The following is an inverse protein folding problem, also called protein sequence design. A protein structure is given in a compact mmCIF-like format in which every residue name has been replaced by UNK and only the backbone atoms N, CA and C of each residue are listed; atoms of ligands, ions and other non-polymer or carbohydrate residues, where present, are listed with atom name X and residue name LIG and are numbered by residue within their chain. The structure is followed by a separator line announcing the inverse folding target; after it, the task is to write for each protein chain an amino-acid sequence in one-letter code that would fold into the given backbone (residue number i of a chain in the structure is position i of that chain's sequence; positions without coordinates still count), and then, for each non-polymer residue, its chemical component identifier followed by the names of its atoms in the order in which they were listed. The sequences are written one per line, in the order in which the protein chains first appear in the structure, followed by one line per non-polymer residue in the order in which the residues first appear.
data_IF_676928359528
#
_entry.id   IF_676928359528
#
_cell.length_a   1.000
_cell.length_b   1.000
_cell.length_c   1.000
_cell.angle_alpha   90.00
_cell.angle_beta   90.00
_cell.angle_gamma   90.00
#
_symmetry.space_group_name_H-M   'P 1'
#
loop_
_entity.id
_entity.type
_entity.pdbx_description
1 polymer ?
#
# COMPACT_ATOMS: atom_id res chain seq x y z
N UNK A 1 -25.12 -2.87 12.32
CA UNK A 1 -24.90 -1.74 11.75
C UNK A 1 -24.34 -0.89 13.39
N UNK A 2 -23.16 -0.84 13.53
CA UNK A 2 -23.12 0.37 14.95
C UNK A 2 -23.27 1.31 14.80
N UNK A 3 -23.48 2.34 15.37
CA UNK A 3 -24.17 3.84 15.01
C UNK A 3 -24.41 4.65 16.59
N UNK A 4 -23.55 5.66 16.49
CA UNK A 4 -23.37 6.30 17.87
C UNK A 4 -22.12 6.27 18.76
N UNK A 5 -21.40 7.11 19.35
CA UNK A 5 -20.38 7.80 19.68
C UNK A 5 -20.10 6.60 20.80
N UNK A 6 -20.89 6.11 21.86
CA UNK A 6 -20.73 5.40 22.94
C UNK A 6 -20.45 3.94 22.44
N UNK A 7 -21.57 3.01 21.48
CA UNK A 7 -21.79 2.20 20.93
C UNK A 7 -20.41 1.87 20.01
N UNK A 8 -20.20 2.75 18.97
CA UNK A 8 -18.58 2.57 18.77
C UNK A 8 -17.11 2.73 19.43
N UNK A 9 -17.34 3.31 20.78
CA UNK A 9 -16.33 2.85 21.49
C UNK A 9 -15.96 1.70 22.47
N UNK A 10 -17.45 1.40 22.79
CA UNK A 10 -17.69 -0.04 23.47
C UNK A 10 -17.19 -1.04 22.61
N UNK A 11 -17.55 -1.08 20.86
CA UNK A 11 -16.94 -1.75 20.16
C UNK A 11 -15.75 -1.78 19.70
N UNK A 12 -15.27 -0.76 19.50
CA UNK A 12 -13.86 -0.92 19.79
C UNK A 12 -12.83 -1.06 20.98
N UNK A 13 -12.86 -0.95 21.99
CA UNK A 13 -12.37 -1.32 23.05
C UNK A 13 -12.85 -2.75 23.71
N UNK A 14 -13.58 -3.80 22.67
CA UNK A 14 -14.03 -5.50 22.86
C UNK A 14 -13.20 -6.26 21.97
N UNK A 15 -12.26 -6.73 22.95
CA UNK A 15 -11.04 -7.49 21.88
C UNK A 15 -11.96 -9.01 21.41
N UNK A 16 -13.33 -8.80 22.01
CA UNK A 16 -14.20 -10.20 20.91
C UNK A 16 -14.29 -9.82 19.62
N UNK A 17 -14.24 -8.52 19.32
CA UNK A 17 -14.89 -7.81 18.21
C UNK A 17 -13.86 -7.41 17.54
N UNK A 18 -12.33 -7.36 17.83
CA UNK A 18 -11.21 -7.10 16.70
C UNK A 18 -10.42 -7.70 15.42
N UNK A 19 -11.27 -8.72 15.23
CA UNK A 19 -11.48 -10.45 14.03
C UNK A 19 -11.36 -8.93 12.97
N UNK A 20 -11.23 -9.32 11.77
CA UNK A 20 -11.34 -9.15 10.47
C UNK A 20 -11.81 -10.25 10.02
N UNK A 21 -12.69 -9.74 8.45
CA UNK A 21 -13.90 -10.59 7.69
C UNK A 21 -12.95 -11.57 7.32
N UNK A 22 -13.02 -12.53 7.27
CA UNK A 22 -12.94 -13.57 6.02
C UNK A 22 -13.85 -13.99 4.95
N UNK A 23 -13.25 -14.59 4.08
CA UNK A 23 -13.70 -14.61 2.57
C UNK A 23 -13.25 -14.47 1.22
N UNK A 24 -13.58 -14.77 0.11
CA UNK A 24 -12.75 -15.03 -1.34
C UNK A 24 -12.33 -13.62 -1.34
N UNK A 25 -12.97 -12.78 -0.53
CA UNK A 25 -12.18 -11.06 -1.21
C UNK A 25 -11.57 -10.67 -0.91
N UNK A 26 -11.53 -11.26 0.56
CA UNK A 26 -10.13 -10.72 1.55
C UNK A 26 -9.10 -12.06 1.49
N UNK A 27 -9.33 -12.86 1.28
CA UNK A 27 -8.45 -14.08 1.15
C UNK A 27 -7.27 -13.94 -0.39
N UNK A 28 -8.16 -13.68 -1.55
CA UNK A 28 -7.25 -13.85 -3.04
C UNK A 28 -6.95 -12.73 -2.76
N UNK A 29 -6.88 -11.45 -2.21
CA UNK A 29 -5.95 -10.37 -2.58
C UNK A 29 -4.71 -10.83 -2.32
N UNK A 30 -4.48 -12.05 -1.47
CA UNK A 30 -2.90 -12.85 -1.16
C UNK A 30 -3.05 -14.13 -1.16
N UNK A 31 -3.30 -14.62 -2.17
CA UNK A 31 -2.86 -15.51 -2.78
C UNK A 31 -4.19 -16.40 -2.22
N UNK A 32 -5.07 -16.25 -1.96
CA UNK A 32 -6.12 -17.41 -0.69
C UNK A 32 -5.35 -17.69 0.66
N UNK A 33 -4.27 -17.14 1.46
CA UNK A 33 -4.12 -16.81 2.77
C UNK A 33 -3.98 -15.70 3.06
N UNK A 34 -4.05 -15.32 4.48
CA UNK A 34 -4.41 -13.88 4.95
C UNK A 34 -3.07 -13.56 5.36
N UNK A 35 -2.55 -12.59 4.62
CA UNK A 35 -1.32 -11.84 5.00
C UNK A 35 -1.55 -10.46 5.19
N UNK A 36 -0.21 -9.86 5.36
CA UNK A 36 -0.12 -8.12 5.61
C UNK A 36 -0.66 -7.83 7.15
N UNK A 37 -1.13 -6.68 7.03
CA UNK A 37 -1.60 -6.07 8.18
C UNK A 37 -3.15 -5.43 8.26
N UNK A 38 -3.41 -5.14 7.11
CA UNK A 38 -4.73 -4.70 7.13
C UNK A 38 -5.77 -5.63 7.43
N UNK A 39 -6.29 -7.00 7.12
CA UNK A 39 -7.09 -8.01 6.42
C UNK A 39 -6.39 -9.04 7.82
N UNK A 40 -5.69 -8.95 8.43
CA UNK A 40 -5.07 -10.18 9.33
C UNK A 40 -5.88 -9.56 10.82
N UNK A 41 -5.72 -10.80 11.51
CA UNK A 41 -5.87 -10.92 12.98
C UNK A 41 -5.55 -11.72 13.93
N UNK A 42 -5.32 -12.16 15.34
CA UNK A 42 -4.64 -12.70 16.10
C UNK A 42 -2.87 -12.23 16.24
N UNK A 43 -2.21 -13.33 16.34
CA UNK A 43 -0.75 -13.23 16.64
C UNK A 43 -0.07 -12.94 15.38
N UNK A 44 0.30 -13.14 14.18
CA UNK A 44 0.18 -13.15 12.97
C UNK A 44 -0.26 -11.48 12.71
N UNK A 45 -1.13 -10.82 13.08
CA UNK A 45 -1.19 -9.81 12.91
C UNK A 45 -0.42 -8.56 14.31
N UNK A 46 -0.63 -9.15 15.43
CA UNK A 46 0.26 -8.28 16.48
C UNK A 46 1.72 -8.08 16.38
N UNK A 47 2.07 -9.32 15.87
CA UNK A 47 3.67 -9.41 15.64
C UNK A 47 4.00 -8.46 14.32
N UNK A 48 3.45 -8.88 12.99
CA UNK A 48 3.41 -7.75 12.00
C UNK A 48 3.16 -6.60 12.12
N UNK A 49 2.69 -5.96 12.96
CA UNK A 49 1.53 -4.48 13.10
C UNK A 49 3.27 -3.94 13.60
N UNK A 50 3.46 -4.58 15.22
CA UNK A 50 4.24 -4.21 16.02
C UNK A 50 6.04 -3.85 14.85
N UNK A 51 6.10 -5.38 14.32
CA UNK A 51 7.37 -4.90 13.29
C UNK A 51 7.25 -3.36 12.62
N UNK A 52 6.24 -3.62 11.60
CA UNK A 52 5.80 -2.41 10.91
C UNK A 52 5.79 -1.11 11.39
N UNK A 53 4.84 -0.85 12.77
CA UNK A 53 4.96 0.34 13.41
C UNK A 53 6.50 0.70 14.27
N UNK A 54 7.30 -0.44 14.57
CA UNK A 54 8.74 -0.19 15.18
C UNK A 54 9.12 0.54 14.24
N UNK A 55 9.40 0.41 13.08
CA UNK A 55 10.31 0.47 11.80
C UNK A 55 10.07 1.79 11.24
N UNK A 56 8.86 1.88 11.01
CA UNK A 56 8.03 2.87 10.61
C UNK A 56 8.66 4.39 11.40
N UNK A 57 8.51 4.48 12.49
CA UNK A 57 9.14 5.33 13.49
C UNK A 57 10.46 5.17 13.94
N UNK A 58 11.57 4.69 13.65
CA UNK A 58 12.74 4.37 13.39
C UNK A 58 12.89 5.25 11.78
N UNK A 59 12.71 5.39 10.80
CA UNK A 59 12.76 5.92 9.81
C UNK A 59 11.90 7.42 9.83
N UNK A 60 11.72 7.60 10.75
CA UNK A 60 10.90 9.06 10.91
C UNK A 60 9.62 9.32 10.69
N UNK A 61 8.65 8.14 10.49
CA UNK A 61 7.38 8.20 11.11
C UNK A 61 6.53 8.43 12.08
N UNK A 62 5.59 9.88 12.09
CA UNK A 62 5.31 10.60 13.05
C UNK A 62 5.95 11.36 14.24
N UNK A 63 7.67 11.46 13.51
CA UNK A 63 8.67 12.51 14.22
C UNK A 63 8.97 13.54 12.98
N UNK A 64 9.75 14.08 13.48
CA UNK A 64 10.46 14.94 12.70
C UNK A 64 11.28 14.62 11.55
N UNK A 65 11.26 13.52 10.89
CA UNK A 65 11.72 13.07 9.86
C UNK A 65 10.62 12.80 9.09
N UNK A 66 9.75 12.39 9.41
CA UNK A 66 8.11 12.46 8.14
C UNK A 66 7.69 13.76 7.47
N UNK A 67 8.32 14.55 8.59
CA UNK A 67 7.75 16.36 8.01
C UNK A 67 9.01 16.24 7.06
N UNK A 68 10.31 16.45 7.45
CA UNK A 68 11.36 16.79 6.57
C UNK A 68 11.10 16.20 5.15
N UNK A 69 10.72 14.73 4.73
CA UNK A 69 10.74 13.86 3.83
C UNK A 69 9.19 14.87 2.98
N UNK A 70 8.44 14.83 3.58
CA UNK A 70 7.11 15.52 3.44
C UNK A 70 7.55 17.10 3.28
N UNK A 71 8.13 18.39 3.70
CA UNK A 71 8.63 19.40 3.27
C UNK A 71 9.34 19.18 1.81
N UNK A 72 10.29 17.88 1.37
CA UNK A 72 11.14 17.72 0.48
C UNK A 72 10.36 17.68 -1.01
N UNK A 73 9.40 16.82 -0.46
CA UNK A 73 8.18 15.85 -1.77
C UNK A 73 7.34 17.20 -2.09
N UNK A 74 7.27 17.70 -1.20
CA UNK A 74 6.54 19.59 -1.60
C UNK A 74 7.44 20.35 -1.99
N UNK A 75 8.73 20.52 -1.81
CA UNK A 75 9.74 21.22 -2.81
C UNK A 75 9.85 20.93 -3.78
N UNK A 76 9.89 19.50 -4.16
CA UNK A 76 9.76 18.92 -6.07
C UNK A 76 8.52 19.05 -6.37
N UNK A 77 7.61 19.12 -5.83
CA UNK A 77 5.81 19.55 -6.22
C UNK A 77 5.98 20.87 -6.87
N UNK A 78 6.36 21.75 -6.30
CA UNK A 78 6.93 23.03 -6.41
C UNK A 78 7.27 23.33 -7.44
N UNK A 79 8.31 22.50 -7.85
CA UNK A 79 9.50 23.06 -8.93
C UNK A 79 9.07 22.47 -10.70
N UNK A 80 8.28 21.09 -9.99
CA UNK A 80 7.65 20.28 -10.93
C UNK A 80 6.22 21.18 -11.50
N UNK A 81 5.22 22.02 -10.60
CA UNK A 81 4.30 23.14 -11.28
C UNK A 81 5.15 24.12 -11.63
N UNK A 82 6.51 24.90 -11.16
CA UNK A 82 7.61 25.87 -11.97
C UNK A 82 7.64 25.33 -13.19
N UNK A 83 8.26 24.35 -13.96
CA UNK A 83 8.14 23.50 -15.02
C UNK A 83 7.54 23.67 -15.78
N UNK A 84 6.16 23.25 -15.34
CA UNK A 84 4.99 22.99 -16.45
C UNK A 84 4.50 24.71 -16.51
N UNK A 85 5.10 25.45 -15.70
CA UNK A 85 4.39 27.21 -16.09
C UNK A 85 5.24 27.17 -17.43
N UNK A 86 7.35 27.13 -16.95
CA UNK A 86 8.03 27.45 -17.86
C UNK A 86 7.77 26.97 -19.74
N UNK A 87 7.25 26.04 -19.45
CA UNK A 87 7.22 25.13 -20.32
C UNK A 87 5.73 25.10 -21.40
N UNK A 88 4.52 26.63 -21.06
CA UNK A 88 3.62 26.64 -21.64
C UNK A 88 4.16 27.70 -22.74
N UNK A 89 4.08 27.22 -23.92
CA UNK A 89 4.96 28.08 -24.69
C UNK A 89 3.97 29.14 -25.30
N UNK A 90 2.72 28.92 -25.15
CA UNK A 90 1.46 30.00 -25.67
C UNK A 90 1.15 30.67 -24.57
N UNK A 91 1.96 30.94 -23.33
CA UNK A 91 1.48 31.87 -22.03
C UNK A 91 0.20 31.86 -22.05
N UNK A 92 -0.70 30.91 -22.15
CA UNK A 92 -2.42 30.94 -21.67
C UNK A 92 -2.28 30.24 -20.61
N UNK A 93 -1.61 30.20 -19.69
CA UNK A 93 -2.17 29.17 -18.20
C UNK A 93 -1.76 28.01 -18.21
N UNK A 94 -1.59 27.68 -16.94
CA UNK A 94 -1.40 26.23 -17.02
C UNK A 94 -2.76 25.14 -16.56
N UNK A 95 -3.28 24.06 -16.97
CA UNK A 95 -4.72 23.46 -16.22
C UNK A 95 -3.86 22.41 -15.77
N UNK A 96 -4.25 22.15 -14.40
CA UNK A 96 -3.71 21.07 -13.46
C UNK A 96 -5.06 20.25 -12.98
N UNK A 97 -4.84 18.93 -13.90
CA UNK A 97 -5.94 18.15 -12.90
C UNK A 97 -5.60 17.66 -11.50
N UNK A 98 -6.64 17.83 -10.74
CA UNK A 98 -5.76 18.12 -9.41
C UNK A 98 -6.19 16.74 -8.30
N UNK A 99 -7.09 15.53 -9.29
CA UNK A 99 -7.54 14.29 -8.72
C UNK A 99 -6.40 13.32 -8.58
N UNK A 100 -5.43 13.67 -9.18
CA UNK A 100 -4.47 12.53 -8.62
C UNK A 100 -2.94 13.42 -8.51
N UNK A 101 -2.64 14.79 -8.58
CA UNK A 101 -1.83 15.25 -8.76
C UNK A 101 -1.01 15.01 -7.34
N UNK A 102 -1.29 15.15 -6.21
CA UNK A 102 -0.65 14.94 -5.23
C UNK A 102 -0.47 13.42 -4.50
N UNK A 103 -0.77 12.82 -5.22
CA UNK A 103 -0.93 11.23 -4.97
C UNK A 103 0.45 10.56 -5.10
N UNK A 104 1.37 11.27 -5.99
CA UNK A 104 2.69 10.46 -6.20
C UNK A 104 3.81 11.31 -5.19
N UNK A 105 3.20 12.66 -5.05
CA UNK A 105 4.25 13.30 -3.31
C UNK A 105 4.12 12.36 -2.11
N UNK A 106 2.80 12.37 -2.07
CA UNK A 106 2.33 11.93 -0.67
C UNK A 106 2.89 10.23 -0.49
N UNK A 107 2.52 9.82 -1.70
CA UNK A 107 3.15 8.14 -1.52
C UNK A 107 4.86 8.21 -1.29
N UNK A 108 5.34 8.99 -2.37
CA UNK A 108 6.73 8.91 -2.53
C UNK A 108 7.62 9.42 -0.72
N UNK A 109 6.72 10.03 0.27
CA UNK A 109 6.55 10.46 1.69
C UNK A 109 6.56 9.00 2.23
N UNK A 110 5.91 8.63 2.08
CA UNK A 110 5.82 7.03 2.73
C UNK A 110 6.54 5.79 2.14
N UNK A 111 7.09 5.99 0.47
CA UNK A 111 8.07 4.92 -0.08
C UNK A 111 9.14 5.07 0.21
N UNK A 112 9.75 6.49 0.60
CA UNK A 112 11.01 6.58 1.20
C UNK A 112 11.43 6.01 2.19
N UNK A 113 10.46 5.43 3.51
CA UNK A 113 10.38 5.00 4.76
C UNK A 113 10.53 3.72 4.56
N UNK A 114 9.28 2.76 3.27
CA UNK A 114 9.35 1.58 2.99
C UNK A 114 10.39 1.11 2.48
N UNK A 115 11.09 1.61 1.31
CA UNK A 115 11.63 0.91 0.46
C UNK A 115 13.05 1.99 0.22
N UNK A 116 13.32 3.12 0.74
CA UNK A 116 14.32 4.01 0.65
C UNK A 116 14.12 4.64 -0.82
N UNK A 117 13.66 4.41 -1.64
CA UNK A 117 12.73 4.84 -3.05
C UNK A 117 12.01 5.99 -2.91
N UNK A 118 12.17 6.79 -4.11
CA UNK A 118 12.04 7.80 -4.35
C UNK A 118 11.38 7.88 -5.77
N UNK A 119 9.99 7.86 -6.50
CA UNK A 119 9.12 7.92 -7.81
C UNK A 119 9.51 9.61 -8.35
N UNK A 120 9.86 9.93 -9.55
CA UNK A 120 9.34 11.15 -10.07
C UNK A 120 7.91 11.06 -10.55
N UNK A 121 7.19 12.64 -10.61
CA UNK A 121 5.89 12.65 -10.92
C UNK A 121 5.36 11.92 -12.06
N UNK A 122 6.33 12.18 -13.08
CA UNK A 122 6.06 11.20 -14.18
C UNK A 122 6.56 10.13 -14.97
N UNK A 123 7.01 9.50 -13.89
CA UNK A 123 6.99 7.90 -14.06
C UNK A 123 5.92 6.99 -14.32
N UNK A 124 6.54 6.57 -15.37
CA UNK A 124 5.30 5.45 -15.88
C UNK A 124 4.04 4.09 -15.05
N UNK A 125 5.16 3.51 -14.76
CA UNK A 125 5.01 2.56 -13.28
C UNK A 125 4.24 3.04 -12.29
N UNK A 126 4.65 4.05 -11.30
CA UNK A 126 4.06 4.65 -10.48
C UNK A 126 3.07 5.47 -11.21
N UNK A 127 2.98 6.21 -12.01
CA UNK A 127 1.26 6.09 -12.93
C UNK A 127 0.57 5.53 -12.36
N UNK A 128 0.58 4.14 -13.18
CA UNK A 128 0.21 2.84 -13.42
C UNK A 128 -0.20 2.11 -12.12
N UNK A 129 0.35 2.33 -11.02
CA UNK A 129 0.35 1.54 -9.65
C UNK A 129 -0.84 2.21 -9.16
N UNK A 130 -0.79 3.54 -9.43
CA UNK A 130 -1.99 3.92 -8.83
C UNK A 130 -3.31 4.39 -9.07
N UNK A 131 -3.47 4.68 -10.49
CA UNK A 131 -4.31 4.09 -11.70
C UNK A 131 -4.59 2.69 -11.20
N UNK A 132 -4.44 1.99 -10.58
CA UNK A 132 -4.71 0.60 -10.42
C UNK A 132 -5.12 0.51 -9.08
N UNK A 133 -4.69 1.32 -8.09
CA UNK A 133 -5.32 1.31 -6.45
C UNK A 133 -6.44 2.05 -6.64
N UNK A 134 -6.59 3.34 -7.14
CA UNK A 134 -8.21 4.01 -7.83
C UNK A 134 -8.85 2.83 -7.89
N UNK A 135 -8.62 2.41 -9.11
CA UNK A 135 -9.79 1.27 -9.81
C UNK A 135 -10.24 0.18 -8.61
N UNK A 136 -9.31 -0.35 -7.72
CA UNK A 136 -9.43 -1.19 -6.33
C UNK A 136 -10.28 -0.08 -5.86
N UNK A 137 -9.89 0.74 -5.40
CA UNK A 137 -10.96 1.45 -4.38
C UNK A 137 -12.42 2.07 -5.24
N UNK A 138 -12.70 2.13 -6.24
CA UNK A 138 -13.64 2.54 -7.37
C UNK A 138 -14.60 1.33 -7.23
N UNK A 139 -13.61 0.10 -7.79
CA UNK A 139 -14.25 -1.02 -7.63
C UNK A 139 -15.20 -1.69 -6.54
N UNK A 140 -14.72 -1.35 -5.31
CA UNK A 140 -14.97 -1.94 -3.89
C UNK A 140 -15.71 -0.83 -3.53
N UNK A 141 -17.14 -0.87 -3.96
CA UNK A 141 -18.23 -0.25 -3.68
C UNK A 141 -18.68 -0.81 -2.20
N UNK A 142 -19.47 0.38 -1.71
CA UNK A 142 -19.78 -0.26 0.06
C UNK A 142 -20.33 -1.45 0.31
N UNK A 143 -21.19 -2.43 -0.96
CA UNK A 143 -21.79 -3.33 -0.89
C UNK A 143 -20.81 -4.76 -0.79
N UNK A 144 -19.27 -4.34 -1.65
CA UNK A 144 -18.45 -5.18 -2.27
C UNK A 144 -18.53 -5.70 -3.47
N UNK A 145 -17.57 -6.97 -3.99
CA UNK A 145 -18.28 -7.37 -5.50
C UNK A 145 -18.94 -8.82 -4.91
N UNK A 146 -19.74 -8.83 -6.30
CA UNK A 146 -20.85 -9.56 -6.32
C UNK A 146 -20.34 -11.59 -6.16
N UNK A 147 -18.86 -11.51 -6.24
CA UNK A 147 -18.38 -12.67 -5.85
C UNK A 147 -17.67 -12.96 -4.24
N UNK A 148 -17.59 -11.88 -3.90
CA UNK A 148 -18.00 -11.68 -2.42
C UNK A 148 -19.00 -12.55 -1.19
N UNK A 149 -20.25 -11.78 -2.09
CA UNK A 149 -21.60 -12.35 -1.52
C UNK A 149 -21.90 -13.89 -1.41
N UNK A 150 -21.39 -13.92 -2.85
CA UNK A 150 -21.96 -15.50 -3.72
C UNK A 150 -20.55 -15.58 -4.21
N UNK A 151 -19.44 -16.54 -3.52
CA UNK A 151 -18.34 -17.16 -3.88
C UNK A 151 -18.82 -17.81 -5.54
N UNK A 152 -19.87 -18.63 -5.26
CA UNK A 152 -19.96 -19.35 -6.68
C UNK A 152 -19.79 -19.05 -7.91
N UNK A 153 -19.99 -17.11 -7.65
CA UNK A 153 -19.79 -16.42 -9.13
C UNK A 153 -18.79 -16.45 -9.50
N UNK A 154 -17.92 -16.45 -8.57
CA UNK A 154 -16.05 -16.48 -8.63
C UNK A 154 -16.06 -17.65 -9.99
N UNK A 155 -16.67 -18.58 -10.40
CA UNK A 155 -16.44 -19.72 -11.19
C UNK A 155 -17.64 -19.89 -12.45
N UNK A 156 -18.94 -19.90 -11.68
CA UNK A 156 -19.95 -19.77 -12.38
C UNK A 156 -19.99 -18.43 -13.47
N UNK A 157 -19.24 -17.13 -12.97
CA UNK A 157 -19.51 -16.16 -13.46
C UNK A 157 -18.38 -14.73 -13.59
N UNK A 158 -17.19 -15.19 -13.66
CA UNK A 158 -15.78 -14.66 -13.20
C UNK A 158 -16.42 -13.11 -14.02
N UNK A 159 -16.34 -13.15 -14.52
CA UNK A 159 -16.33 -11.82 -15.34
C UNK A 159 -17.75 -10.69 -15.09
N UNK A 160 -18.69 -10.97 -15.08
CA UNK A 160 -19.62 -10.56 -14.68
C UNK A 160 -19.61 -10.47 -13.22
N UNK A 161 -19.32 -11.07 -12.03
CA UNK A 161 -19.22 -10.64 -10.64
C UNK A 161 -18.33 -10.08 -10.28
N UNK A 162 -17.31 -9.88 -11.31
CA UNK A 162 -16.01 -8.83 -11.14
C UNK A 162 -14.82 -9.49 -10.60
N UNK A 163 -14.61 -10.63 -10.84
CA UNK A 163 -13.66 -11.23 -10.11
C UNK A 163 -12.28 -11.40 -10.73
N UNK A 164 -12.73 -11.65 -12.24
CA UNK A 164 -11.36 -11.65 -12.94
C UNK A 164 -10.90 -10.55 -13.05
N UNK A 165 -11.92 -8.97 -13.24
CA UNK A 165 -11.18 -7.93 -12.90
C UNK A 165 -10.33 -7.55 -11.87
N UNK A 166 -10.96 -7.93 -10.65
CA UNK A 166 -10.51 -7.95 -9.29
C UNK A 166 -8.92 -8.44 -9.50
N UNK A 167 -9.09 -9.74 -9.98
CA UNK A 167 -7.44 -10.94 -9.92
C UNK A 167 -6.75 -10.15 -11.25
N UNK A 168 -7.22 -9.71 -11.91
CA UNK A 168 -6.39 -8.84 -13.02
C UNK A 168 -6.05 -7.83 -12.30
N UNK A 169 -6.18 -6.64 -11.58
CA UNK A 169 -5.70 -5.33 -11.18
C UNK A 169 -4.74 -6.09 -10.04
N UNK A 170 -4.85 -7.16 -9.00
CA UNK A 170 -4.51 -7.58 -8.37
C UNK A 170 -2.73 -7.93 -8.59
N UNK A 171 -2.89 -9.00 -10.20
CA UNK A 171 -1.73 -9.37 -10.64
C UNK A 171 -0.87 -8.20 -11.04
N UNK A 172 -1.24 -7.25 -11.33
CA UNK A 172 -0.49 -5.95 -11.54
C UNK A 172 0.35 -5.31 -10.61
N UNK A 173 -0.35 -5.61 -9.50
CA UNK A 173 0.14 -4.60 -8.33
C UNK A 173 0.88 -5.54 -7.68
N UNK A 174 1.04 -7.14 -7.42
CA UNK A 174 2.07 -7.94 -7.10
C UNK A 174 2.71 -8.19 -8.00
N UNK A 175 2.93 -8.13 -9.57
CA UNK A 175 4.00 -7.94 -10.23
C UNK A 175 5.02 -6.64 -9.51
N UNK A 176 4.39 -5.79 -9.68
CA UNK A 176 5.33 -4.25 -9.52
C UNK A 176 5.98 -4.35 -8.18
N UNK A 177 5.09 -4.80 -7.55
CA UNK A 177 5.45 -5.33 -5.65
C UNK A 177 7.03 -6.24 -5.62
N UNK A 178 6.68 -7.01 -6.54
CA UNK A 178 7.47 -8.47 -6.90
C UNK A 178 8.91 -7.77 -7.35
N UNK A 179 9.16 -6.76 -8.43
CA UNK A 179 9.88 -6.55 -9.29
C UNK A 179 10.55 -5.32 -8.28
N UNK A 180 9.43 -4.63 -7.18
CA UNK A 180 10.63 -3.71 -6.68
C UNK A 180 11.23 -4.65 -5.39
N UNK A 181 10.90 -5.37 -4.47
CA UNK A 181 11.71 -6.03 -3.64
C UNK A 181 12.74 -7.04 -4.35
N UNK A 182 12.60 -7.53 -5.87
CA UNK A 182 13.91 -8.03 -6.39
C UNK A 182 14.83 -7.04 -6.10
N UNK A 183 14.68 -5.61 -7.31
CA UNK A 183 15.42 -4.52 -7.33
C UNK A 183 16.24 -4.51 -6.02
N UNK A 184 15.50 -4.26 -4.49
CA UNK A 184 15.80 -3.85 -3.56
C UNK A 184 16.70 -5.17 -2.78
N UNK A 185 16.56 -6.41 -3.09
CA UNK A 185 17.36 -7.68 -2.59
C UNK A 185 18.45 -7.41 -3.77
N UNK A 186 18.81 -7.40 -4.68
CA UNK A 186 19.85 -6.94 -5.76
C UNK A 186 21.03 -5.39 -4.89
N UNK A 187 20.68 -5.02 -4.43
CA UNK A 187 20.79 -3.66 -3.76
C UNK A 187 21.32 -3.50 -2.12
N UNK A 188 20.56 -5.27 -1.57
CA UNK A 188 20.85 -5.16 -0.55
C UNK A 188 22.51 -5.55 -0.12
N UNK A 189 22.75 -4.45 1.06
CA UNK A 189 23.91 -4.83 1.58
C UNK A 189 23.89 -5.12 2.66
N UNK A 190 24.68 -6.30 3.31
CA UNK A 190 24.36 -6.89 4.71
C UNK A 190 25.18 -6.38 5.65
N UNK A 191 26.04 -5.46 4.85
CA UNK A 191 27.75 -4.98 5.83
C UNK A 191 27.00 -3.20 6.13
N UNK A 192 26.25 -2.76 5.20
CA UNK A 192 25.82 -1.62 5.46
C UNK A 192 24.38 -1.48 6.76
N UNK A 193 24.10 0.05 7.16
CA UNK A 193 22.82 0.12 8.14
C UNK A 193 21.79 -0.08 6.99
N UNK A 194 20.76 -0.27 8.07
CA UNK A 194 19.12 -0.85 6.86
C UNK A 194 18.79 0.52 7.10
N UNK A 195 18.38 0.94 5.53
CA UNK A 195 17.59 2.29 5.05
C UNK A 195 16.36 2.41 5.32
N UNK A 196 15.81 1.20 5.08
CA UNK A 196 14.26 1.04 4.99
C UNK A 196 13.70 0.08 5.86
N UNK A 197 12.42 -0.39 5.98
CA UNK A 197 11.38 -1.42 6.51
C UNK A 197 11.83 -3.04 5.11
N UNK A 198 12.20 -1.99 4.09
CA UNK A 198 12.39 -3.65 2.79
C UNK A 198 14.11 -4.12 3.72
N UNK A 199 15.00 -3.38 3.91
CA UNK A 199 16.75 -3.88 3.89
C UNK A 199 16.22 -4.68 5.42
N UNK A 200 15.45 -3.90 6.31
CA UNK A 200 15.19 -4.87 7.61
C UNK A 200 14.55 -6.01 7.61
N UNK A 201 13.56 -5.76 6.47
CA UNK A 201 12.93 -7.53 6.47
C UNK A 201 13.47 -8.23 5.33
N UNK A 202 14.10 -7.63 4.71
CA UNK A 202 15.52 -8.80 3.46
C UNK A 202 16.36 -9.23 4.83
N UNK A 203 17.03 -8.80 5.08
CA UNK A 203 17.78 -8.80 6.86
C UNK A 203 17.22 -10.64 7.80
N UNK A 204 16.02 -9.56 8.15
CA UNK A 204 15.56 -10.97 8.93
C UNK A 204 15.05 -12.12 7.76
N UNK A 205 14.55 -12.25 6.62
CA UNK A 205 14.62 -13.12 5.85
C UNK A 205 15.71 -13.62 5.78
N UNK A 206 17.23 -13.18 5.85
CA UNK A 206 18.19 -14.06 4.98
C UNK A 206 18.76 -14.48 6.13
N UNK A 207 18.40 -14.27 7.68
CA UNK A 207 18.81 -14.52 8.74
C UNK A 207 18.04 -15.79 9.35
N UNK A 208 17.26 -16.04 9.41
CA UNK A 208 15.87 -16.94 10.37
C UNK A 208 15.25 -17.97 8.70
N UNK A 209 15.03 -17.45 7.53
CA UNK A 209 14.52 -18.37 7.05
C UNK A 209 13.07 -17.53 6.93
N UNK A 210 12.39 -18.27 5.28
CA UNK A 210 11.25 -18.24 5.55
C UNK A 210 10.57 -18.86 6.70
N UNK A 211 9.31 -18.58 7.27
CA UNK A 211 9.18 -19.04 8.31
C UNK A 211 7.27 -18.53 8.11
N UNK A 212 6.24 -19.28 9.06
CA UNK A 212 4.86 -19.10 8.84
C UNK A 212 4.77 -17.03 8.79
N UNK A 213 5.44 -16.58 9.66
CA UNK A 213 5.22 -15.15 10.01
C UNK A 213 5.99 -14.08 8.99
N UNK A 214 7.03 -14.87 8.37
CA UNK A 214 7.97 -13.41 7.89
C UNK A 214 8.05 -14.68 7.02
N UNK A 215 7.83 -13.82 5.69
CA UNK A 215 7.90 -14.81 3.95
C UNK A 215 7.69 -13.17 3.51
N UNK A 216 8.37 -13.83 1.60
CA UNK A 216 8.31 -12.72 1.08
C UNK A 216 6.60 -12.27 0.80
N UNK A 217 6.29 -13.21 0.56
CA UNK A 217 4.50 -13.20 0.35
C UNK A 217 3.76 -12.12 1.41
N UNK A 218 4.46 -12.23 2.39
CA UNK A 218 4.00 -11.61 3.84
C UNK A 218 4.20 -9.51 4.27
N UNK A 219 6.39 -9.75 3.37
CA UNK A 219 6.54 -8.48 2.89
C UNK A 219 5.57 -7.84 1.49
N UNK A 220 5.13 -8.46 0.44
CA UNK A 220 4.78 -7.91 -0.75
C UNK A 220 3.20 -7.43 0.37
N UNK A 221 2.52 -8.68 0.96
CA UNK A 221 1.04 -7.95 0.94
C UNK A 221 1.39 -7.05 2.18
N UNK A 222 2.12 -6.40 2.91
CA UNK A 222 2.52 -5.34 3.80
C UNK A 222 2.82 -4.38 2.60
N UNK A 223 3.63 -4.17 1.88
CA UNK A 223 3.73 -3.18 1.00
C UNK A 223 2.19 -2.26 0.06
N UNK A 224 1.73 -3.60 -0.26
CA UNK A 224 0.38 -3.60 -0.95
C UNK A 224 -0.41 -2.99 0.51
N UNK A 225 -0.87 -3.61 1.27
CA UNK A 225 -1.50 -2.47 2.35
C UNK A 225 -1.08 -1.31 3.05
N UNK A 226 0.16 -0.60 2.36
CA UNK A 226 0.28 0.54 3.20
C UNK A 226 0.31 1.62 1.87
N UNK A 227 0.34 1.13 0.87
CA UNK A 227 0.09 1.67 -0.66
C UNK A 227 -1.40 2.11 -0.62
N UNK A 228 -2.04 0.89 -0.07
CA UNK A 228 -3.32 0.78 -0.47
C UNK A 228 -4.30 1.81 0.70
N UNK A 229 -2.93 1.96 2.13
CA UNK A 229 -3.77 3.06 3.08
C UNK A 229 -3.05 4.14 2.97
N UNK A 230 -1.87 4.46 2.62
CA UNK A 230 -1.50 5.92 2.18
C UNK A 230 -1.54 6.61 1.41
N UNK A 231 -2.42 5.98 -0.09
CA UNK A 231 -2.68 6.68 -1.66
C UNK A 231 -3.64 7.27 -1.35
N UNK A 232 -4.85 7.00 -0.95
CA UNK A 232 -6.18 7.80 -1.12
C UNK A 232 -6.53 7.88 -0.26
N UNK A 233 -6.03 7.95 1.00
CA UNK A 233 -7.31 8.75 2.13
C UNK A 233 -6.02 9.73 2.42
N UNK A 234 -5.21 10.35 1.99
CA UNK A 234 -3.95 11.59 2.60
C UNK A 234 -4.64 13.14 1.24
#
# INVERSE_FOLDING_TARGET
MVNGLDANKEMLYNENIDGRPKGIFYQTRTWGERRGVLLTDGELWKEQRRFLLKHLKEFGFGRSGMGDIARIEAAHMIEDVRNMIRDDKNNIGIVIQMHNFFNTYVLNTLWTMMAGLRYDAKDSEMKLLQDLLFDLFATVDMVGALFSHFPVLSVLAPEMSGYKNFMKTHRKIWKFLREEITKHKERFDPDQEDKDIMDVYIRILNSIGERDTYSEGQLIAMCMDMFMAGTETT
#
